data_IF_571930267413
#
_entry.id   IF_571930267413
#
_cell.length_a   1.000
_cell.length_b   1.000
_cell.length_c   1.000
_cell.angle_alpha   90.00
_cell.angle_beta   90.00
_cell.angle_gamma   90.00
#
_symmetry.space_group_name_H-M   'P 1'
#
loop_
_entity.id
_entity.type
_entity.pdbx_description
1 polymer ?
#
# COMPACT_ATOMS: atom_id res chain seq x y z
N UNK A 1 9.96 -22.59 -21.39
CA UNK A 1 11.24 -22.67 -20.46
C UNK A 1 11.86 -21.62 -19.85
N UNK A 2 11.66 -21.24 -18.34
CA UNK A 2 12.58 -20.50 -17.65
C UNK A 2 13.75 -20.68 -17.27
N UNK A 3 15.00 -20.38 -18.15
CA UNK A 3 16.28 -21.00 -17.84
C UNK A 3 16.77 -19.38 -16.97
N UNK A 4 16.18 -18.78 -16.95
CA UNK A 4 16.68 -17.45 -16.15
C UNK A 4 15.69 -16.99 -14.98
N UNK A 5 16.15 -16.32 -13.67
CA UNK A 5 15.54 -16.05 -12.98
C UNK A 5 14.56 -15.30 -12.93
N UNK A 6 14.54 -14.22 -13.50
CA UNK A 6 13.42 -13.25 -14.21
C UNK A 6 12.82 -13.70 -15.23
N UNK A 7 13.09 -14.86 -16.09
CA UNK A 7 11.87 -16.21 -17.06
C UNK A 7 10.98 -16.42 -15.95
N UNK A 8 11.68 -16.94 -15.29
CA UNK A 8 10.65 -17.53 -13.68
C UNK A 8 9.66 -16.56 -12.97
N UNK A 9 10.27 -15.49 -12.90
CA UNK A 9 9.42 -14.23 -12.09
C UNK A 9 8.69 -13.84 -12.88
N UNK A 10 8.68 -13.60 -13.79
CA UNK A 10 7.77 -13.16 -15.15
C UNK A 10 6.66 -14.68 -15.33
N UNK A 11 6.92 -15.60 -15.52
CA UNK A 11 5.84 -16.62 -15.37
C UNK A 11 5.27 -16.51 -14.20
N UNK A 12 5.51 -16.13 -12.96
CA UNK A 12 5.08 -15.99 -11.72
C UNK A 12 4.35 -15.10 -11.44
N UNK A 13 4.29 -13.70 -12.12
CA UNK A 13 3.71 -12.75 -11.66
C UNK A 13 2.67 -12.86 -13.20
N UNK A 14 2.96 -13.67 -14.01
CA UNK A 14 1.72 -13.64 -14.89
C UNK A 14 0.53 -14.52 -14.64
N UNK A 15 1.22 -16.03 -13.65
CA UNK A 15 0.31 -16.06 -12.56
C UNK A 15 -0.91 -15.92 -11.62
N UNK A 16 -0.43 -14.71 -10.88
CA UNK A 16 -0.44 -14.01 -9.89
C UNK A 16 -1.20 -12.76 -10.30
N UNK A 17 -1.02 -12.11 -11.40
CA UNK A 17 -1.79 -11.21 -12.07
C UNK A 17 -3.02 -11.54 -12.93
N UNK A 18 -3.32 -13.37 -13.56
CA UNK A 18 -4.54 -13.94 -13.48
C UNK A 18 -5.74 -14.27 -12.33
N UNK A 19 -5.01 -14.39 -10.97
CA UNK A 19 -5.89 -13.77 -9.81
C UNK A 19 -6.42 -12.42 -9.49
N UNK A 20 -5.97 -11.40 -10.28
CA UNK A 20 -5.96 -10.42 -9.94
C UNK A 20 -7.38 -9.54 -10.12
N UNK A 21 -8.46 -9.06 -9.67
CA UNK A 21 -9.93 -9.11 -9.80
C UNK A 21 -10.58 -10.17 -9.63
N UNK A 22 -10.26 -11.61 -9.22
CA UNK A 22 -10.79 -12.45 -9.30
C UNK A 22 -11.60 -12.06 -7.47
N UNK A 23 -12.92 -12.53 -7.12
CA UNK A 23 -13.44 -12.47 -6.15
C UNK A 23 -12.84 -12.99 -4.73
N UNK A 24 -11.49 -13.59 -5.06
CA UNK A 24 -11.08 -14.40 -4.14
C UNK A 24 -9.99 -13.96 -3.56
N UNK A 25 -9.69 -12.67 -2.74
CA UNK A 25 -8.65 -12.05 -2.11
C UNK A 25 -7.69 -13.20 -1.26
N UNK A 26 -8.29 -14.11 -0.81
CA UNK A 26 -6.95 -14.78 -0.28
C UNK A 26 -6.05 -16.05 -1.15
N UNK A 27 -6.71 -16.14 -2.39
CA UNK A 27 -6.40 -17.11 -3.05
C UNK A 27 -4.88 -16.44 -3.74
N UNK A 28 -5.79 -14.82 -4.15
CA UNK A 28 -4.41 -13.52 -4.73
C UNK A 28 -3.05 -13.76 -3.83
N UNK A 29 -3.47 -13.28 -2.22
CA UNK A 29 -2.47 -13.16 -1.46
C UNK A 29 -1.48 -14.49 -1.58
N UNK A 30 -2.06 -15.32 -1.50
CA UNK A 30 -1.32 -16.70 -1.34
C UNK A 30 -0.74 -16.85 -2.22
N UNK A 31 -0.58 -16.88 -3.51
CA UNK A 31 -0.09 -17.16 -4.60
C UNK A 31 0.75 -15.76 -4.84
N UNK A 32 0.75 -14.65 -4.12
CA UNK A 32 1.29 -13.74 -4.57
C UNK A 32 3.21 -13.80 -3.09
N UNK A 33 2.62 -14.40 -2.56
CA UNK A 33 3.34 -14.72 -1.17
C UNK A 33 4.35 -16.12 -1.99
N UNK A 34 3.47 -16.93 -2.13
CA UNK A 34 4.29 -18.50 -2.43
C UNK A 34 5.26 -18.19 -3.84
N UNK A 35 4.95 -17.09 -4.83
CA UNK A 35 5.43 -16.86 -6.34
C UNK A 35 6.96 -15.88 -5.34
N UNK A 36 6.72 -15.05 -4.47
CA UNK A 36 7.87 -14.03 -3.77
C UNK A 36 8.71 -15.28 -3.20
N UNK A 37 8.34 -16.11 -2.38
CA UNK A 37 8.67 -17.10 -2.09
C UNK A 37 10.09 -18.01 -2.66
N UNK A 38 9.06 -18.62 -3.97
CA UNK A 38 9.89 -19.32 -4.80
C UNK A 38 11.36 -18.43 -5.29
N UNK A 39 11.19 -17.17 -5.52
CA UNK A 39 12.29 -16.18 -6.70
C UNK A 39 13.39 -16.30 -5.04
N UNK A 40 13.10 -15.70 -4.32
CA UNK A 40 14.08 -15.06 -3.03
C UNK A 40 14.59 -16.62 -2.29
N UNK A 41 13.87 -17.31 -2.46
CA UNK A 41 14.85 -18.62 -2.27
C UNK A 41 16.10 -18.99 -3.27
N UNK A 42 15.87 -18.54 -4.71
CA UNK A 42 16.80 -18.69 -5.61
C UNK A 42 17.53 -17.51 -5.48
N UNK A 43 17.12 -16.58 -5.28
CA UNK A 43 17.73 -15.72 -5.58
C UNK A 43 19.47 -15.87 -4.48
N UNK A 44 20.54 -15.78 -5.30
CA UNK A 44 22.42 -16.24 -4.49
C UNK A 44 23.15 -15.05 -5.25
N UNK A 45 24.42 -14.95 -4.42
CA UNK A 45 25.12 -13.64 -4.77
C UNK A 45 25.97 -13.35 -5.85
N UNK A 46 25.38 -14.64 -7.27
CA UNK A 46 25.75 -14.76 -8.49
C UNK A 46 25.06 -14.56 -9.36
N UNK A 47 23.78 -14.35 -9.28
CA UNK A 47 22.76 -14.63 -10.35
C UNK A 47 22.56 -13.36 -10.94
N UNK A 48 23.03 -13.38 -12.24
CA UNK A 48 23.71 -11.91 -13.00
C UNK A 48 21.85 -11.20 -13.53
N UNK A 49 20.71 -11.91 -12.76
CA UNK A 49 19.63 -11.37 -13.46
C UNK A 49 18.42 -11.53 -12.21
N UNK A 50 19.05 -11.35 -10.80
CA UNK A 50 18.36 -11.60 -9.49
C UNK A 50 17.80 -10.27 -8.99
N UNK A 51 18.29 -8.68 -9.76
CA UNK A 51 17.45 -7.40 -9.64
C UNK A 51 16.69 -7.52 -10.48
N UNK A 52 16.52 -7.71 -11.06
CA UNK A 52 15.36 -8.02 -12.31
C UNK A 52 14.20 -8.89 -11.57
N UNK A 53 14.70 -9.86 -11.23
CA UNK A 53 13.45 -10.81 -10.65
C UNK A 53 12.80 -9.99 -9.48
N UNK A 54 13.97 -10.15 -8.46
CA UNK A 54 13.74 -9.23 -7.58
C UNK A 54 12.76 -7.34 -7.36
N UNK A 55 12.94 -7.14 -8.50
CA UNK A 55 12.01 -5.90 -8.83
C UNK A 55 10.70 -5.88 -9.33
N UNK A 56 10.76 -7.51 -10.13
CA UNK A 56 9.45 -8.00 -10.19
C UNK A 56 8.46 -8.09 -9.06
N UNK A 57 9.16 -9.07 -8.09
CA UNK A 57 9.03 -9.58 -6.94
C UNK A 57 7.85 -8.29 -5.96
N UNK A 58 9.02 -7.27 -6.49
CA UNK A 58 8.72 -5.67 -5.43
C UNK A 58 7.29 -5.45 -6.04
N UNK A 59 6.94 -5.46 -7.50
CA UNK A 59 5.98 -5.24 -7.74
C UNK A 59 4.52 -5.99 -7.65
N UNK A 60 4.37 -6.95 -7.59
CA UNK A 60 3.40 -7.71 -7.76
C UNK A 60 3.42 -8.10 -6.30
N UNK A 61 3.98 -7.76 -5.76
CA UNK A 61 3.61 -7.98 -3.81
C UNK A 61 2.61 -6.57 -2.99
N UNK A 62 3.58 -5.57 -4.00
CA UNK A 62 2.95 -4.21 -4.19
C UNK A 62 1.59 -4.32 -4.43
N UNK A 63 1.16 -4.74 -5.73
CA UNK A 63 -0.03 -5.06 -6.45
C UNK A 63 -1.24 -5.39 -5.94
N UNK A 64 -0.66 -6.58 -5.06
CA UNK A 64 -1.74 -8.02 -4.31
C UNK A 64 -1.76 -7.20 -3.18
N UNK A 65 -1.38 -6.76 -2.37
CA UNK A 65 -1.49 -5.55 -1.04
C UNK A 65 -2.39 -4.85 -1.73
N UNK A 66 -2.00 -3.45 -2.83
CA UNK A 66 -3.02 -2.54 -3.11
C UNK A 66 -4.42 -3.26 -3.67
N UNK A 67 -4.31 -4.37 -4.10
CA UNK A 67 -6.07 -4.71 -4.76
C UNK A 67 -6.64 -5.18 -3.47
N UNK A 68 -6.02 -5.51 -2.32
CA UNK A 68 -6.81 -6.03 -1.23
C UNK A 68 -6.99 -4.67 -0.02
N UNK A 69 -6.39 -3.60 -0.36
CA UNK A 69 -6.75 -2.31 0.65
C UNK A 69 -8.38 -1.95 0.53
N UNK A 70 -9.02 -1.49 1.79
CA UNK A 70 -10.81 -1.33 1.68
C UNK A 70 -10.77 -0.27 1.27
N UNK A 71 -9.73 0.45 1.57
CA UNK A 71 -10.17 1.99 1.22
C UNK A 71 -10.37 2.58 -0.13
N UNK A 72 -10.70 1.41 -1.37
CA UNK A 72 -10.54 1.99 -2.49
C UNK A 72 -12.30 1.84 -2.92
N UNK A 73 -13.18 1.53 -2.19
CA UNK A 73 -14.59 1.46 -2.29
C UNK A 73 -15.26 0.76 -1.48
N UNK A 74 -16.54 1.61 -1.08
CA UNK A 74 -17.80 0.93 0.23
C UNK A 74 -18.26 -0.67 -0.61
N UNK A 75 -17.77 -1.57 0.21
CA UNK A 75 -18.02 -2.75 -0.04
C UNK A 75 -19.08 -3.14 1.01
N UNK A 76 -20.22 -3.77 0.75
CA UNK A 76 -21.20 -4.70 1.68
C UNK A 76 -20.21 -5.62 2.64
N UNK A 77 -19.57 -6.45 1.86
CA UNK A 77 -19.05 -7.30 2.56
C UNK A 77 -17.63 -7.27 3.24
N UNK A 78 -17.75 -7.47 4.84
CA UNK A 78 -17.33 -7.56 5.74
C UNK A 78 -15.65 -7.31 5.10
N UNK A 79 -14.90 -6.95 6.10
CA UNK A 79 -13.29 -6.85 5.85
C UNK A 79 -13.15 -7.81 6.61
N UNK A 80 -12.16 -8.70 6.11
CA UNK A 80 -11.34 -9.81 6.42
C UNK A 80 -9.99 -9.72 7.52
N UNK A 81 -9.87 -9.29 8.30
CA UNK A 81 -8.84 -9.28 9.15
C UNK A 81 -7.47 -10.30 8.65
N UNK A 82 -7.86 -11.59 8.42
CA UNK A 82 -7.01 -12.49 7.69
C UNK A 82 -6.23 -12.02 6.36
N UNK A 83 -6.75 -11.81 5.80
CA UNK A 83 -6.45 -10.76 4.27
C UNK A 83 -6.12 -9.52 4.54
N UNK A 84 -6.38 -8.77 5.49
CA UNK A 84 -5.61 -7.40 5.86
C UNK A 84 -4.18 -8.00 6.01
N UNK A 85 -4.15 -8.58 7.33
CA UNK A 85 -2.80 -9.07 7.78
C UNK A 85 -1.95 -10.22 6.54
N UNK A 86 -2.88 -10.48 6.26
CA UNK A 86 -1.76 -11.20 4.94
C UNK A 86 -1.22 -9.91 3.92
N UNK A 87 -2.09 -8.93 3.29
CA UNK A 87 -1.76 -7.74 2.29
C UNK A 87 -0.53 -7.70 2.74
N UNK A 88 -0.80 -6.64 4.54
CA UNK A 88 0.03 -6.16 5.15
C UNK A 88 1.42 -6.79 5.27
N UNK A 89 1.35 -8.06 5.17
CA UNK A 89 2.69 -8.64 5.23
C UNK A 89 3.48 -8.55 3.64
N UNK A 90 2.77 -8.67 2.81
CA UNK A 90 2.67 -8.03 1.52
C UNK A 90 3.58 -7.06 0.68
N UNK A 91 2.87 -5.88 1.44
CA UNK A 91 3.27 -4.46 1.93
C UNK A 91 4.52 -4.37 2.45
N UNK A 92 4.72 -4.97 3.73
CA UNK A 92 6.01 -4.91 4.20
C UNK A 92 6.98 -5.28 3.19
N UNK A 93 6.87 -6.58 2.57
CA UNK A 93 8.07 -7.26 2.05
C UNK A 93 8.52 -6.05 0.92
N UNK A 94 6.78 -5.96 0.41
CA UNK A 94 7.41 -4.93 -1.12
C UNK A 94 8.64 -3.90 -0.68
N UNK A 95 8.29 -3.37 0.58
CA UNK A 95 9.33 -2.25 1.29
C UNK A 95 10.30 -2.24 1.54
N UNK A 96 10.29 -3.19 1.89
CA UNK A 96 11.99 -4.43 2.11
C UNK A 96 12.87 -4.70 0.76
N UNK A 97 11.85 -4.72 -0.31
CA UNK A 97 12.32 -4.84 -1.28
C UNK A 97 12.86 -3.70 -2.12
N UNK A 98 11.94 -2.23 -2.44
CA UNK A 98 12.38 -1.22 -2.16
C UNK A 98 13.79 -0.55 -2.06
N UNK A 99 13.78 -0.81 -0.41
CA UNK A 99 15.41 -0.41 0.58
C UNK A 99 16.31 -1.48 -0.21
N UNK A 100 16.29 -2.60 -0.20
CA UNK A 100 17.44 -3.43 -0.61
C UNK A 100 17.70 -3.32 -2.27
N UNK A 101 16.91 -2.92 -3.24
CA UNK A 101 16.83 -2.41 -4.22
C UNK A 101 17.31 -1.46 -4.78
N UNK A 102 17.18 -0.37 -3.38
CA UNK A 102 17.68 1.43 -3.40
C UNK A 102 16.70 1.97 -4.85
N UNK A 103 15.50 1.60 -4.73
CA UNK A 103 14.26 2.05 -5.91
C UNK A 103 14.10 3.74 -5.71
N UNK A 104 14.93 4.24 -4.79
CA UNK A 104 14.52 5.62 -4.26
C UNK A 104 13.63 6.40 -3.23
N UNK A 105 13.56 7.08 -3.08
CA UNK A 105 12.90 7.99 -2.21
C UNK A 105 11.37 7.99 -2.09
N UNK A 106 10.77 8.14 -3.32
CA UNK A 106 9.59 8.07 -3.74
C UNK A 106 8.72 7.03 -3.29
N UNK A 107 9.74 6.04 -3.84
CA UNK A 107 9.23 4.56 -3.68
C UNK A 107 9.04 4.24 -2.43
N UNK A 108 9.84 4.47 -1.49
CA UNK A 108 9.95 3.66 -0.01
C UNK A 108 9.15 4.79 0.71
N UNK A 109 8.29 6.21 0.54
CA UNK A 109 7.71 6.70 1.02
C UNK A 109 5.89 5.65 0.79
N UNK A 110 6.24 5.24 -0.54
CA UNK A 110 5.10 4.58 -1.29
C UNK A 110 4.71 3.40 -0.41
N UNK A 111 6.13 3.09 -0.25
CA UNK A 111 5.99 1.38 0.45
C UNK A 111 5.41 1.49 2.16
N UNK A 112 6.21 2.69 2.91
CA UNK A 112 5.93 3.17 4.18
C UNK A 112 3.91 3.46 4.44
N UNK A 113 3.69 4.26 3.31
CA UNK A 113 2.34 4.62 3.22
C UNK A 113 1.62 3.31 3.22
N UNK A 114 1.91 2.84 2.66
CA UNK A 114 0.82 1.03 2.26
C UNK A 114 0.73 0.56 3.81
N UNK A 115 1.99 0.07 4.02
CA UNK A 115 1.97 -0.21 5.25
C UNK A 115 1.06 0.56 6.54
N UNK A 116 1.17 1.29 6.61
CA UNK A 116 0.36 2.17 7.35
C UNK A 116 -1.24 2.49 7.27
N UNK A 117 -1.32 2.59 5.79
CA UNK A 117 -2.72 2.01 4.95
C UNK A 117 -3.58 1.17 5.58
N UNK A 118 -2.56 -0.01 5.97
CA UNK A 118 -3.17 -1.56 6.00
C UNK A 118 -3.30 -1.46 7.91
N UNK A 119 -2.41 -0.60 8.54
CA UNK A 119 -2.32 -0.84 9.91
C UNK A 119 -3.49 0.06 10.66
N UNK A 120 -4.49 0.92 9.42
CA UNK A 120 -5.56 1.83 9.75
C UNK A 120 -6.23 0.77 9.48
N UNK A 121 -6.09 -0.24 8.47
CA UNK A 121 -7.48 -0.48 8.24
C UNK A 121 -7.66 -2.23 9.38
N UNK A 122 -6.39 -2.34 10.05
CA UNK A 122 -6.73 -3.10 10.96
C UNK A 122 -6.74 -2.50 12.44
N UNK A 123 -7.29 -1.20 12.49
CA UNK A 123 -7.48 -0.46 13.34
C UNK A 123 -6.23 -0.19 14.50
N UNK A 124 -5.18 -0.24 13.98
CA UNK A 124 -4.01 0.08 14.31
C UNK A 124 -3.32 1.62 14.47
N UNK A 125 -4.45 2.48 14.81
CA UNK A 125 -4.47 3.99 14.21
C UNK A 125 -2.94 4.34 15.07
N UNK A 126 -1.95 4.03 16.31
CA UNK A 126 -0.85 4.88 16.63
C UNK A 126 0.09 4.37 15.36
N UNK A 127 -0.24 2.76 15.55
CA UNK A 127 0.97 3.01 14.52
C UNK A 127 0.84 3.05 13.41
N UNK A 128 -0.68 3.18 12.31
CA UNK A 128 -0.89 3.79 11.30
C UNK A 128 -0.32 5.18 11.05
N UNK A 129 -0.48 5.75 12.26
CA UNK A 129 -0.02 7.49 12.31
C UNK A 129 0.99 7.71 12.37
N UNK A 130 2.20 6.76 12.60
CA UNK A 130 3.75 6.91 12.93
C UNK A 130 4.12 6.63 11.65
N UNK A 131 3.90 5.73 10.80
CA UNK A 131 4.12 4.96 9.21
C UNK A 131 3.58 6.41 8.25
N UNK A 132 1.93 6.81 8.46
CA UNK A 132 1.99 7.54 7.88
C UNK A 132 2.71 9.25 7.69
N UNK A 133 3.12 9.35 9.04
CA UNK A 133 4.21 10.47 9.63
C UNK A 133 5.30 10.67 8.94
N UNK A 134 5.72 9.16 8.80
CA UNK A 134 7.20 9.16 7.96
C UNK A 134 7.00 9.44 6.84
N UNK A 135 5.97 8.39 6.13
CA UNK A 135 5.85 8.46 4.79
C UNK A 135 5.87 10.00 4.24
N UNK A 136 4.86 10.77 5.12
CA UNK A 136 5.00 12.33 5.04
C UNK A 136 6.26 13.26 4.70
N UNK A 137 7.27 12.79 5.87
CA UNK A 137 8.28 13.34 5.71
C UNK A 137 9.18 12.57 4.55
N UNK A 138 8.89 11.83 4.48
CA UNK A 138 9.78 11.04 2.80
C UNK A 138 9.48 11.87 1.73
N UNK A 139 7.68 11.97 1.31
CA UNK A 139 7.48 12.71 0.50
C UNK A 139 7.56 14.18 0.11
N UNK A 140 7.91 15.02 1.62
CA UNK A 140 8.18 16.14 1.28
C UNK A 140 9.84 16.06 1.07
N UNK A 141 10.44 15.64 1.53
CA UNK A 141 12.01 15.44 1.14
C UNK A 141 12.28 15.68 -0.85
N UNK A 142 11.10 14.58 -1.00
CA UNK A 142 11.09 13.71 -2.28
C UNK A 142 10.77 14.73 -3.11
N UNK A 143 10.28 16.01 -2.75
CA UNK A 143 9.72 17.10 -3.85
C UNK A 143 8.06 16.76 -3.92
N UNK A 144 7.29 15.77 -3.25
CA UNK A 144 6.16 15.53 -4.15
C UNK A 144 4.86 15.98 -3.04
N UNK A 145 4.55 17.39 -3.19
CA UNK A 145 3.37 18.30 -2.49
C UNK A 145 2.08 17.54 -2.68
N UNK A 146 1.19 16.69 -3.54
CA UNK A 146 0.25 16.42 -3.51
C UNK A 146 0.33 15.09 -2.85
N UNK A 147 1.25 14.13 -3.08
CA UNK A 147 1.50 13.31 -1.99
C UNK A 147 1.66 13.36 -0.47
N UNK A 148 2.22 14.64 -0.05
CA UNK A 148 1.99 14.88 1.22
C UNK A 148 0.41 15.63 1.79
N UNK A 149 -0.54 16.03 0.88
CA UNK A 149 -1.48 16.25 1.17
C UNK A 149 -1.92 15.42 1.52
N UNK A 150 -1.89 14.35 0.37
CA UNK A 150 -2.54 12.73 0.35
C UNK A 150 -2.23 11.92 1.58
N UNK A 151 -1.27 12.30 2.34
CA UNK A 151 -1.06 11.33 3.51
C UNK A 151 -1.80 12.31 4.40
N UNK A 152 -1.32 13.74 4.72
CA UNK A 152 -2.03 14.16 5.55
C UNK A 152 -3.39 13.95 5.87
N UNK A 153 -4.57 13.88 4.42
CA UNK A 153 -5.47 13.32 4.75
C UNK A 153 -5.69 11.48 5.41
N UNK A 154 -4.82 10.90 5.30
CA UNK A 154 -5.24 9.54 6.09
C UNK A 154 -4.80 9.35 7.19
N UNK A 155 -3.75 10.73 7.53
CA UNK A 155 -3.20 10.99 8.97
C UNK A 155 -4.84 11.54 10.20
N UNK A 156 -5.57 12.30 9.45
CA UNK A 156 -6.71 12.56 9.81
C UNK A 156 -7.58 11.89 10.20
N UNK A 157 -7.80 10.69 9.01
CA UNK A 157 -8.73 10.33 9.45
C UNK A 157 -8.36 8.76 9.94
N UNK A 158 -6.97 8.40 10.67
CA UNK A 158 -6.26 7.58 11.80
C UNK A 158 -6.75 8.30 12.94
N UNK A 159 -6.77 9.73 13.26
CA UNK A 159 -7.12 10.52 14.25
C UNK A 159 -8.40 10.15 14.40
N UNK A 160 -9.35 10.37 13.96
CA UNK A 160 -10.68 10.84 13.84
C UNK A 160 -11.07 9.28 14.51
N UNK A 161 -10.83 8.60 13.69
CA UNK A 161 -11.25 7.00 13.73
C UNK A 161 -11.03 6.65 14.80
N UNK A 162 -9.60 6.93 15.27
CA UNK A 162 -9.27 6.29 16.43
C UNK A 162 -9.16 7.19 17.82
N UNK A 163 -10.56 8.10 17.65
CA UNK A 163 -10.92 9.10 18.28
C UNK A 163 -9.79 9.74 19.31
N UNK A 164 -8.53 10.12 18.77
CA UNK A 164 -7.63 10.61 19.13
C UNK A 164 -8.04 12.39 19.16
N UNK A 165 -7.15 13.16 20.00
CA UNK A 165 -7.89 14.68 19.72
C UNK A 165 -7.55 15.50 18.95
N UNK A 166 -8.41 16.22 18.26
CA UNK A 166 -8.03 17.17 17.16
C UNK A 166 -7.09 17.95 17.45
N UNK A 167 -5.57 17.86 16.78
CA UNK A 167 -4.78 18.54 16.82
C UNK A 167 -4.22 18.60 15.43
N UNK A 168 -3.98 19.11 14.62
CA UNK A 168 -3.80 19.70 13.26
C UNK A 168 -4.57 19.77 12.33
N UNK A 169 -4.89 19.93 11.00
CA UNK A 169 -5.93 20.34 9.97
C UNK A 169 -6.91 19.56 9.95
N UNK A 170 -8.78 19.67 10.04
CA UNK A 170 -9.17 18.32 9.64
C UNK A 170 -9.33 17.96 7.94
N UNK A 171 -10.26 16.90 8.14
CA UNK A 171 -10.18 16.24 6.26
C UNK A 171 -10.90 17.44 5.40
N UNK A 172 -11.74 17.99 5.57
CA UNK A 172 -12.45 19.22 4.88
C UNK A 172 -11.27 19.85 4.51
N UNK A 173 -10.22 20.79 5.35
CA UNK A 173 -9.54 21.83 5.11
C UNK A 173 -8.34 20.93 4.00
N UNK A 174 -8.18 19.78 4.34
CA UNK A 174 -7.34 19.01 3.73
C UNK A 174 -7.45 18.86 2.16
N UNK A 175 -8.46 18.60 1.82
CA UNK A 175 -9.53 17.91 1.01
C UNK A 175 -9.64 19.64 0.33
N UNK A 176 -9.80 20.49 1.06
CA UNK A 176 -9.80 22.25 -0.07
C UNK A 176 -8.63 22.43 -0.28
N UNK A 177 -7.55 22.02 0.51
CA UNK A 177 -6.30 22.29 0.21
C UNK A 177 -5.79 21.69 -1.42
N UNK A 178 -6.04 20.16 -1.57
CA UNK A 178 -5.85 19.51 -2.64
C UNK A 178 -6.60 19.74 -3.72
N UNK A 179 -8.38 19.96 -3.67
CA UNK A 179 -8.83 20.55 -4.83
C UNK A 179 -8.01 22.00 -5.30
N UNK A 180 -7.10 22.93 -4.49
CA UNK A 180 -7.08 24.28 -4.55
C UNK A 180 -5.85 24.10 -5.14
N UNK A 181 -4.91 23.49 -5.31
CA UNK A 181 -3.53 23.26 -5.78
C UNK A 181 -3.08 22.58 -6.91
N UNK A 182 -4.59 22.38 -7.83
CA UNK A 182 -4.36 22.27 -9.25
C UNK A 182 -3.05 20.99 -9.70
N UNK A 183 -3.62 19.58 -8.58
CA UNK A 183 -3.14 18.60 -8.75
C UNK A 183 -3.81 18.27 -10.02
N UNK A 184 -2.71 17.26 -10.66
CA UNK A 184 -3.64 16.53 -11.98
C UNK A 184 -4.50 15.25 -11.47
N UNK A 185 -4.17 14.59 -10.25
CA UNK A 185 -5.02 13.56 -9.70
C UNK A 185 -5.99 14.18 -8.32
N UNK A 186 -5.85 15.43 -8.52
CA UNK A 186 -6.37 15.78 -6.87
C UNK A 186 -7.82 15.56 -6.52
N UNK A 187 -8.97 15.63 -7.62
CA UNK A 187 -10.10 15.14 -7.28
C UNK A 187 -10.30 14.12 -7.59
N UNK A 188 -9.60 12.90 -7.91
CA UNK A 188 -9.15 11.25 -7.62
C UNK A 188 -8.67 11.15 -6.17
N UNK A 189 -7.51 11.78 -5.78
CA UNK A 189 -7.61 11.89 -4.22
C UNK A 189 -8.46 12.57 -3.44
N UNK A 190 -9.26 13.49 -3.47
CA UNK A 190 -10.07 13.81 -2.79
C UNK A 190 -11.05 12.80 -2.51
N UNK A 191 -12.01 11.87 -3.38
CA UNK A 191 -12.91 11.54 -3.39
C UNK A 191 -12.40 10.03 -3.22
N UNK A 192 -10.75 9.44 -3.07
CA UNK A 192 -10.77 8.52 -2.54
C UNK A 192 -10.66 8.78 -0.95
N UNK A 193 -9.96 9.64 -0.43
CA UNK A 193 -10.35 10.45 0.58
C UNK A 193 -11.39 9.77 1.90
N UNK A 194 -12.47 10.12 0.72
CA UNK A 194 -13.91 10.64 1.64
C UNK A 194 -14.34 8.71 1.39
N UNK A 195 -13.83 8.11 0.41
CA UNK A 195 -14.15 6.44 0.45
C UNK A 195 -13.51 6.07 1.66
N UNK A 196 -12.25 6.16 1.62
CA UNK A 196 -11.83 5.84 2.84
C UNK A 196 -12.06 6.06 4.09
N UNK A 197 -12.77 7.28 4.33
CA UNK A 197 -13.02 7.76 5.63
C UNK A 197 -14.04 7.08 5.88
N UNK A 198 -15.26 7.06 5.17
CA UNK A 198 -16.77 6.33 5.00
C UNK A 198 -16.78 4.61 5.39
N UNK A 199 -15.88 3.96 4.98
CA UNK A 199 -15.23 2.54 5.20
C UNK A 199 -14.70 2.48 6.64
N UNK A 200 -13.90 3.10 7.11
CA UNK A 200 -13.24 3.19 8.44
C UNK A 200 -14.04 3.76 9.31
N UNK A 201 -15.04 4.67 9.03
CA UNK A 201 -15.83 4.97 10.42
C UNK A 201 -17.16 4.17 10.35
N UNK A 202 -17.24 3.41 9.75
CA UNK A 202 -18.46 2.20 9.94
C UNK A 202 -18.08 1.03 10.80
N UNK A 203 -16.75 0.79 10.57
CA UNK A 203 -16.07 -0.39 11.17
C UNK A 203 -16.24 -0.12 12.88
N UNK A 204 -15.90 1.05 13.26
CA UNK A 204 -16.20 1.84 14.52
C UNK A 204 -17.44 1.75 15.17
N UNK A 205 -18.33 1.52 14.42
CA UNK A 205 -19.74 2.05 14.89
C UNK A 205 -20.99 0.56 14.59
N UNK A 206 -19.88 -0.08 14.57
CA UNK A 206 -20.55 -2.13 14.29
C UNK A 206 -19.84 -2.73 15.73
#
# INVERSE_FOLDING_TARGET
MADTLAGLAGQLETRVKALRGADDDAALLAAARDAADQIERRCGAQDADAREALMMVQRWTFNAAADCWPGWSVSDKPINPDNLLAARELAERSLRLVRVLELGPLREATGVWMVGAFDLALGRYDDASQLLREAREQYLAASAPGLVLLTDGYIAIARRVGKHAADGDDLDQICARIAAGGFKDGDEWVAQLRTALQVFAREVSS
#
